data_IF_371648233444
#
_entry.id   IF_371648233444
#
_cell.length_a   1.000
_cell.length_b   1.000
_cell.length_c   1.000
_cell.angle_alpha   90.00
_cell.angle_beta   90.00
_cell.angle_gamma   90.00
#
_symmetry.space_group_name_H-M   'P 1'
#
loop_
_entity.id
_entity.type
_entity.pdbx_description
1 polymer ?
#
# COMPACT_ATOMS: atom_id res chain seq x y z
N UNK A 1 20.66 41.49 4.83
CA UNK A 1 21.32 40.17 5.77
C UNK A 1 19.52 40.12 6.60
N UNK A 2 18.85 41.01 6.67
CA UNK A 2 17.52 40.33 7.62
C UNK A 2 16.12 40.19 6.80
N UNK A 3 16.66 40.20 5.66
CA UNK A 3 15.80 39.75 4.31
C UNK A 3 15.67 38.46 3.82
N UNK A 4 16.94 37.73 3.82
CA UNK A 4 17.19 36.42 3.34
C UNK A 4 16.80 35.08 5.14
N UNK A 5 16.83 35.49 5.63
CA UNK A 5 16.35 34.72 6.80
C UNK A 5 15.17 34.68 7.03
N UNK A 6 14.35 35.70 6.58
CA UNK A 6 12.67 35.62 6.72
C UNK A 6 12.22 34.43 5.46
N UNK A 7 13.07 34.76 4.30
CA UNK A 7 12.98 33.79 3.19
C UNK A 7 13.17 32.38 3.46
N UNK A 8 14.25 32.12 4.23
CA UNK A 8 14.10 30.64 4.52
C UNK A 8 13.29 29.94 4.93
N UNK A 9 12.95 31.07 6.45
CA UNK A 9 12.05 30.85 7.39
C UNK A 9 10.12 29.93 6.22
N UNK A 10 10.17 31.13 5.48
CA UNK A 10 8.89 30.71 4.33
C UNK A 10 9.41 29.47 3.97
N UNK A 11 10.06 29.42 3.39
CA UNK A 11 10.83 27.75 2.61
C UNK A 11 10.80 26.67 3.47
N UNK A 12 11.15 26.23 4.45
CA UNK A 12 10.81 25.46 5.87
C UNK A 12 9.28 25.42 6.25
N UNK A 13 9.01 26.13 6.17
CA UNK A 13 7.30 25.88 6.62
C UNK A 13 6.36 25.26 5.54
N UNK A 14 6.35 25.92 4.08
CA UNK A 14 6.26 24.82 2.93
C UNK A 14 6.32 23.65 2.86
N UNK A 15 7.81 23.34 2.90
CA UNK A 15 8.19 22.19 2.81
C UNK A 15 7.32 21.33 3.71
N UNK A 16 7.90 21.73 5.03
CA UNK A 16 6.39 20.70 6.11
C UNK A 16 4.88 20.40 6.06
N UNK A 17 4.15 21.39 5.50
CA UNK A 17 3.14 21.65 5.08
C UNK A 17 2.90 20.13 3.79
N UNK A 18 4.14 19.99 2.77
CA UNK A 18 4.30 19.27 1.95
C UNK A 18 4.06 17.56 2.34
N UNK A 19 5.13 17.78 3.05
CA UNK A 19 5.40 16.24 3.71
C UNK A 19 4.45 16.08 4.81
N UNK A 20 3.26 16.57 4.88
CA UNK A 20 2.03 16.18 5.76
C UNK A 20 1.19 15.74 4.62
N UNK A 21 1.03 16.09 3.48
CA UNK A 21 0.16 15.92 2.65
C UNK A 21 0.87 14.53 1.71
N UNK A 22 1.97 14.38 1.98
CA UNK A 22 2.55 12.73 1.23
C UNK A 22 2.22 11.84 1.98
N UNK A 23 2.24 11.96 3.20
CA UNK A 23 1.60 11.20 4.22
C UNK A 23 0.69 10.72 4.62
N UNK A 24 -0.23 10.81 3.91
CA UNK A 24 -2.18 10.26 3.90
C UNK A 24 -2.26 9.22 2.87
N UNK A 25 -1.15 8.92 2.14
CA UNK A 25 -1.32 7.56 1.55
C UNK A 25 -1.33 5.72 1.99
N UNK A 26 -0.80 5.82 3.14
CA UNK A 26 -0.92 4.87 4.57
C UNK A 26 -1.60 5.13 5.96
N UNK A 27 -2.43 3.95 6.39
CA UNK A 27 -3.08 4.15 7.54
C UNK A 27 -2.18 3.69 8.67
N UNK A 28 -1.82 5.41 9.27
CA UNK A 28 -0.95 5.22 10.41
C UNK A 28 -1.41 5.24 11.64
N UNK A 29 -3.00 5.80 11.94
CA UNK A 29 -3.44 6.15 13.26
C UNK A 29 -4.63 5.43 12.89
N UNK A 30 -5.07 4.55 14.64
CA UNK A 30 -6.21 3.77 14.18
C UNK A 30 -7.19 3.92 14.47
N UNK A 31 -7.86 3.26 13.43
CA UNK A 31 -9.12 3.59 12.28
C UNK A 31 -9.32 3.84 11.19
N UNK A 32 -7.74 4.32 11.40
CA UNK A 32 -7.86 4.83 9.66
C UNK A 32 -8.16 3.78 8.57
N UNK A 33 -9.11 4.48 7.61
CA UNK A 33 -9.54 2.96 6.51
C UNK A 33 -8.67 4.14 4.97
N UNK A 34 -8.36 3.47 4.26
CA UNK A 34 -7.54 4.07 3.00
C UNK A 34 -8.25 3.42 2.03
N UNK A 35 -8.95 3.46 1.22
CA UNK A 35 -9.17 2.62 -0.20
C UNK A 35 -8.43 3.09 -1.79
N UNK A 36 -8.35 1.97 -2.21
CA UNK A 36 -7.20 2.20 -3.85
C UNK A 36 -8.03 1.39 -4.81
N UNK A 37 -7.56 2.11 -5.92
CA UNK A 37 -7.96 1.17 -7.13
C UNK A 37 -6.49 0.36 -6.94
N UNK A 38 -6.62 -1.31 -6.98
CA UNK A 38 -5.90 -1.97 -7.02
C UNK A 38 -5.18 -3.05 -8.47
N UNK A 39 -4.07 -2.99 -8.86
CA UNK A 39 -3.42 -3.79 -9.67
C UNK A 39 -2.45 -4.77 -9.41
N UNK A 40 -2.53 -6.08 -10.07
CA UNK A 40 -1.49 -6.94 -9.94
C UNK A 40 -0.95 -8.00 -11.31
N UNK A 41 0.07 -6.93 -12.10
CA UNK A 41 0.27 -7.72 -13.31
C UNK A 41 0.98 -8.61 -13.27
N UNK A 42 1.17 -9.83 -13.70
CA UNK A 42 1.51 -10.89 -14.03
C UNK A 42 1.94 -11.13 -15.27
N UNK A 43 3.06 -12.22 -15.32
CA UNK A 43 3.12 -12.48 -17.14
C UNK A 43 2.05 -13.11 -17.80
N UNK A 44 1.15 -14.07 -17.00
CA UNK A 44 -0.04 -15.07 -17.61
C UNK A 44 -1.18 -14.27 -16.97
N UNK A 45 -1.28 -13.46 -15.96
CA UNK A 45 -2.59 -13.09 -15.33
C UNK A 45 -2.72 -11.26 -15.30
N UNK A 46 -3.78 -10.97 -15.17
CA UNK A 46 -4.07 -9.80 -14.75
C UNK A 46 -5.22 -9.87 -13.61
N UNK A 47 -5.05 -8.85 -12.51
CA UNK A 47 -5.72 -8.96 -11.45
C UNK A 47 -6.29 -6.90 -10.98
N UNK A 48 -7.23 -6.23 -11.15
CA UNK A 48 -7.55 -5.50 -11.00
C UNK A 48 -8.73 -5.19 -10.04
N UNK A 49 -9.21 -4.39 -8.83
CA UNK A 49 -9.74 -4.52 -7.97
C UNK A 49 -9.96 -3.15 -6.70
N UNK A 50 -10.07 -3.34 -6.11
CA UNK A 50 -10.40 -2.05 -4.99
C UNK A 50 -9.87 -2.91 -3.78
N UNK A 51 -8.43 -2.17 -3.29
CA UNK A 51 -7.92 -2.75 -1.85
C UNK A 51 -7.98 -1.67 -0.64
N UNK A 52 -8.37 -2.57 0.70
CA UNK A 52 -8.93 -1.70 1.78
C UNK A 52 -7.80 -1.89 2.44
N UNK A 53 -7.01 -0.68 3.23
CA UNK A 53 -6.60 -1.21 4.44
C UNK A 53 -7.25 -0.33 5.35
N UNK A 54 -6.96 -1.17 6.97
CA UNK A 54 -7.76 -0.73 7.51
C UNK A 54 -6.50 -0.70 8.93
N UNK A 55 -6.13 0.61 9.97
CA UNK A 55 -5.29 0.25 10.94
C UNK A 55 -6.30 -0.23 11.94
N UNK A 56 -5.41 -0.98 12.41
CA UNK A 56 -6.40 -1.73 14.05
C UNK A 56 -5.02 -2.28 14.87
N UNK A 57 -4.61 -1.16 15.78
CA UNK A 57 -3.79 -0.56 16.42
C UNK A 57 -2.27 -1.07 15.90
N UNK A 58 -1.73 -2.01 16.24
CA UNK A 58 -0.26 -2.10 15.80
C UNK A 58 0.06 -2.81 14.50
N UNK A 59 -1.09 -3.05 13.72
CA UNK A 59 -1.45 -3.87 12.36
C UNK A 59 -1.97 -3.03 11.85
N UNK A 60 -1.95 -3.39 9.86
CA UNK A 60 -2.77 -3.07 8.76
C UNK A 60 -3.54 -4.28 8.59
N UNK A 61 -4.62 -4.36 8.29
CA UNK A 61 -5.42 -5.68 7.61
C UNK A 61 -5.97 -4.99 6.19
N UNK A 62 -5.68 -6.07 5.47
CA UNK A 62 -5.82 -5.37 4.28
C UNK A 62 -6.65 -6.25 3.19
N UNK A 63 -7.65 -5.89 2.51
CA UNK A 63 -8.25 -6.56 1.80
C UNK A 63 -8.38 -6.40 0.08
N UNK A 64 -8.35 -7.24 -0.54
CA UNK A 64 -8.04 -6.96 -2.20
C UNK A 64 -9.79 -7.72 -3.18
N UNK A 65 -10.65 -6.82 -3.20
CA UNK A 65 -11.77 -7.80 -4.04
C UNK A 65 -11.37 -7.09 -5.61
N UNK A 66 -11.59 -8.07 -5.92
CA UNK A 66 -12.02 -7.85 -7.81
C UNK A 66 -12.95 -7.63 -8.34
N UNK A 67 -12.63 -7.06 -9.34
CA UNK A 67 -14.20 -6.17 -10.00
C UNK A 67 -15.22 -6.48 -9.98
N UNK A 68 -15.97 -8.20 -9.21
CA UNK A 68 -16.99 -9.02 -9.19
C UNK A 68 -17.65 -8.47 -7.86
N UNK A 69 -16.21 -8.01 -7.16
CA UNK A 69 -16.80 -8.03 -5.41
C UNK A 69 -16.00 -9.23 -4.90
N UNK A 70 -15.84 -10.00 -5.61
CA UNK A 70 -15.25 -11.35 -4.82
C UNK A 70 -13.53 -10.80 -3.77
N UNK A 71 -13.92 -11.40 -3.07
CA UNK A 71 -12.28 -11.28 -2.20
C UNK A 71 -11.10 -12.00 -2.78
N UNK A 72 -10.55 -11.38 -3.42
CA UNK A 72 -8.86 -12.18 -4.16
C UNK A 72 -8.41 -12.63 -2.78
N UNK A 73 -7.51 -12.04 -1.64
CA UNK A 73 -6.65 -11.21 -0.73
C UNK A 73 -6.87 -10.80 0.26
N UNK A 74 -6.60 -11.43 1.80
CA UNK A 74 -6.99 -10.69 2.82
C UNK A 74 -5.66 -11.00 3.52
N UNK A 75 -4.96 -10.05 4.01
CA UNK A 75 -3.93 -10.10 5.07
C UNK A 75 -3.78 -9.25 6.08
N UNK A 76 -2.72 -9.68 7.06
CA UNK A 76 -2.53 -8.30 7.97
C UNK A 76 -0.96 -8.01 7.60
N UNK A 77 -0.99 -6.85 7.54
CA UNK A 77 0.45 -6.35 8.16
C UNK A 77 1.27 -5.94 9.36
N UNK A 78 2.02 -6.42 9.57
CA UNK A 78 3.06 -5.97 10.92
C UNK A 78 3.98 -4.66 10.83
N UNK A 79 3.59 -3.85 10.61
CA UNK A 79 4.79 -2.62 10.06
C UNK A 79 6.01 -2.54 11.30
N UNK A 80 6.07 -3.08 12.50
CA UNK A 80 7.34 -3.54 13.30
C UNK A 80 8.38 -4.54 13.24
N UNK A 81 7.68 -5.52 12.46
CA UNK A 81 8.77 -6.31 11.72
C UNK A 81 8.82 -6.48 10.35
N UNK A 82 7.45 -5.59 9.75
CA UNK A 82 7.95 -5.61 8.39
C UNK A 82 7.28 -6.66 7.71
N UNK A 83 6.13 -7.50 8.16
CA UNK A 83 5.89 -9.20 7.36
C UNK A 83 4.25 -9.13 7.59
N UNK A 84 3.77 -9.72 6.35
CA UNK A 84 2.62 -10.49 6.13
C UNK A 84 2.30 -11.42 6.41
N UNK A 85 1.10 -11.38 6.94
CA UNK A 85 0.13 -12.88 7.24
C UNK A 85 -1.09 -12.91 5.79
N UNK A 86 -0.67 -13.80 5.43
CA UNK A 86 -1.96 -14.41 4.74
C UNK A 86 -3.50 -15.07 5.06
N UNK A 87 -4.70 -14.57 5.27
CA UNK A 87 -5.41 -15.31 5.99
C UNK A 87 -6.58 -15.82 4.25
N UNK A 88 -6.56 -15.26 3.32
CA UNK A 88 -7.11 -16.18 2.63
C UNK A 88 -6.29 -15.46 1.12
N UNK A 89 -6.52 -16.09 0.31
CA UNK A 89 -6.52 -16.05 -0.69
C UNK A 89 -7.49 -17.20 -2.01
N UNK A 90 -7.71 -16.31 -3.35
CA UNK A 90 -8.43 -16.74 -3.88
C UNK A 90 -7.90 -18.32 -4.71
N UNK A 91 -8.69 -19.29 -4.75
CA UNK A 91 -8.39 -20.68 -5.03
C UNK A 91 -7.44 -20.53 -5.95
N UNK A 92 -8.00 -19.90 -7.42
CA UNK A 92 -6.80 -20.17 -8.38
C UNK A 92 -5.28 -19.56 -7.73
N UNK A 93 -5.04 -18.74 -6.94
CA UNK A 93 -3.86 -18.31 -6.96
C UNK A 93 -3.58 -18.96 -5.21
N UNK A 94 -4.34 -19.71 -4.79
CA UNK A 94 -3.94 -20.44 -3.98
C UNK A 94 -3.25 -21.82 -3.67
N UNK A 95 -1.99 -21.15 -3.81
CA UNK A 95 -0.46 -22.30 -4.40
C UNK A 95 0.67 -22.16 -3.49
N UNK A 96 0.81 -22.69 -2.47
CA UNK A 96 2.14 -22.77 -2.00
C UNK A 96 3.03 -21.45 -2.20
N UNK A 97 3.14 -21.67 -3.19
CA UNK A 97 4.69 -20.95 -4.11
C UNK A 97 4.35 -19.60 -4.62
N UNK A 98 3.00 -19.33 -4.86
CA UNK A 98 2.10 -17.83 -4.94
C UNK A 98 1.86 -17.46 -3.78
N UNK A 99 1.52 -18.43 -2.57
CA UNK A 99 1.66 -17.76 -1.24
C UNK A 99 2.45 -17.21 -0.82
N UNK A 100 4.13 -17.73 -1.04
CA UNK A 100 5.07 -17.40 -0.83
C UNK A 100 5.56 -15.76 -1.37
N UNK A 101 5.25 -15.95 -2.80
CA UNK A 101 5.30 -14.57 -3.22
C UNK A 101 4.85 -14.00 -3.23
N UNK A 102 3.47 -13.73 -3.00
CA UNK A 102 2.53 -13.05 -2.21
C UNK A 102 3.34 -12.11 -0.80
N UNK A 103 3.22 -13.07 0.01
CA UNK A 103 3.62 -12.33 1.01
C UNK A 103 4.70 -11.41 1.02
N UNK A 104 5.91 -12.07 0.30
CA UNK A 104 6.94 -10.89 0.50
C UNK A 104 7.04 -9.52 -0.42
N UNK A 105 6.00 -10.13 -1.61
CA UNK A 105 5.28 -8.82 -2.46
C UNK A 105 4.60 -7.93 -1.47
N UNK A 106 3.45 -8.73 -0.76
CA UNK A 106 2.96 -7.50 -0.13
C UNK A 106 3.60 -6.72 0.70
N UNK A 107 4.23 -7.62 1.42
CA UNK A 107 5.52 -6.96 2.58
C UNK A 107 6.20 -5.50 2.02
N UNK A 108 6.73 -5.58 0.57
CA UNK A 108 7.48 -4.65 0.34
C UNK A 108 6.61 -3.84 0.07
N UNK A 109 5.05 -3.83 -0.94
CA UNK A 109 4.34 -2.77 -1.34
C UNK A 109 3.80 -1.83 -0.16
N UNK A 110 3.33 -2.73 0.60
CA UNK A 110 2.81 -1.92 2.38
C UNK A 110 4.56 -0.68 2.45
N UNK A 111 5.58 -1.66 2.79
CA UNK A 111 6.78 -0.96 3.54
C UNK A 111 6.95 0.56 2.13
N UNK A 112 6.96 0.39 0.91
CA UNK A 112 6.75 1.26 -0.33
C UNK A 112 5.75 2.51 0.05
N UNK A 113 4.37 2.13 0.48
CA UNK A 113 3.09 2.79 0.56
C UNK A 113 3.65 3.59 1.91
N UNK A 114 4.32 3.25 3.00
CA UNK A 114 4.82 4.01 3.89
C UNK A 114 5.74 5.01 3.55
N UNK A 115 6.76 5.09 3.27
CA UNK A 115 7.77 5.70 1.93
C UNK A 115 6.72 6.29 1.25
N UNK A 116 5.25 6.30 0.72
CA UNK A 116 4.94 7.31 -0.09
C UNK A 116 4.99 7.12 -1.50
N UNK A 117 5.40 6.01 -1.85
CA UNK A 117 5.17 5.11 -2.96
C UNK A 117 4.02 4.17 -3.15
N UNK A 118 3.58 4.11 -4.74
CA UNK A 118 2.58 3.81 -4.73
C UNK A 118 2.37 2.20 -5.84
N UNK A 119 3.61 1.93 -6.04
CA UNK A 119 4.25 0.94 -6.82
C UNK A 119 4.95 0.14 -6.35
N UNK A 120 5.11 -1.10 -6.58
CA UNK A 120 6.13 -1.91 -6.13
C UNK A 120 6.65 -3.23 -7.42
N UNK A 121 7.39 -2.90 -7.93
CA UNK A 121 7.79 -4.10 -9.23
C UNK A 121 8.64 -5.15 -8.65
N UNK A 122 8.40 -6.83 -8.59
CA UNK A 122 9.23 -7.79 -8.72
C UNK A 122 9.82 -7.71 -9.89
N UNK A 123 11.61 -7.70 -10.19
CA UNK A 123 11.78 -8.05 -11.46
C UNK A 123 12.05 -9.37 -11.38
N UNK A 124 12.39 -10.50 -10.37
CA UNK A 124 12.53 -11.40 -11.09
C UNK A 124 11.39 -12.41 -11.45
N UNK A 125 10.33 -11.97 -10.73
CA UNK A 125 8.97 -12.60 -11.20
C UNK A 125 8.20 -12.12 -12.18
N UNK A 126 8.80 -10.73 -12.54
CA UNK A 126 7.76 -9.82 -13.67
C UNK A 126 6.61 -9.94 -13.13
N UNK A 127 6.30 -9.22 -11.60
CA UNK A 127 4.78 -8.81 -11.12
C UNK A 127 5.04 -7.37 -10.63
N UNK A 128 4.32 -6.80 -11.61
CA UNK A 128 3.91 -5.45 -10.79
C UNK A 128 2.80 -5.10 -9.98
N UNK A 129 2.71 -4.32 -9.01
CA UNK A 129 1.55 -3.90 -7.75
C UNK A 129 1.67 -3.13 -7.96
N UNK A 130 0.38 -1.99 -8.28
CA UNK A 130 -0.03 -1.08 -8.48
C UNK A 130 -1.06 -0.72 -7.26
N UNK A 131 -1.27 0.56 -6.03
CA UNK A 131 -2.01 0.96 -5.50
C UNK A 131 -2.26 2.94 -5.15
N UNK A 132 -3.51 2.97 -5.89
CA UNK A 132 -3.78 3.95 -6.25
C UNK A 132 -4.83 4.35 -5.68
N UNK A 133 -4.85 5.37 -4.41
CA UNK A 133 -5.66 5.76 -3.39
C UNK A 133 -6.45 6.57 -4.64
N UNK A 134 -7.94 6.05 -4.28
CA UNK A 134 -9.30 6.92 -4.32
C UNK A 134 -9.86 8.22 -4.04
N UNK A 135 -10.37 8.82 -4.44
CA UNK A 135 -11.05 9.91 -4.07
C UNK A 135 -12.49 9.43 -3.38
N UNK A 136 -12.10 9.88 -1.97
CA UNK A 136 -13.67 9.49 -1.71
C UNK A 136 -14.39 10.72 -1.45
N UNK A 137 -14.85 10.88 -3.26
CA UNK A 137 -16.32 11.42 -3.87
C UNK A 137 -17.32 10.92 -3.05
#
# INVERSE_FOLDING_TARGET
MRKSALICLLFVSQLAVMRLFAQSAFPETEGDRIRYAATIEMPKAYLSGICVLLREGDVVRGSLFNEFGVTALDFTYHPENQKVKLHHVISMMDKWYIRRVLRKDLAQLMLRLQQGETTYHNERRHITYQLKVMDNG
#
